data_IF_913930512868
#
_entry.id   IF_913930512868
#
_cell.length_a   1.000
_cell.length_b   1.000
_cell.length_c   1.000
_cell.angle_alpha   90.00
_cell.angle_beta   90.00
_cell.angle_gamma   90.00
#
_symmetry.space_group_name_H-M   'P 1'
#
loop_
_entity.id
_entity.type
_entity.pdbx_description
1 polymer ?
#
# COMPACT_ATOMS: atom_id res chain seq x y z
N UNK A 1 -3.13 -2.87 5.95
CA UNK A 1 -2.61 -2.62 4.60
C UNK A 1 -1.62 -3.06 3.88
N UNK A 2 -0.12 -3.45 5.22
CA UNK A 2 1.11 -3.88 5.03
C UNK A 2 1.18 -5.42 4.24
N UNK A 3 -0.14 -5.66 5.17
CA UNK A 3 -0.57 -7.34 4.14
C UNK A 3 -1.09 -7.90 3.23
N UNK A 4 -1.72 -7.06 2.94
CA UNK A 4 -2.09 -6.39 1.21
C UNK A 4 -1.25 -6.76 0.23
N UNK A 5 -0.25 -6.04 0.72
CA UNK A 5 0.95 -5.36 -0.42
C UNK A 5 1.69 -6.64 -0.15
N UNK A 6 1.85 -7.30 0.87
CA UNK A 6 2.95 -8.40 0.86
C UNK A 6 2.32 -9.56 0.01
N UNK A 7 0.99 -9.33 0.40
CA UNK A 7 0.16 -10.50 -0.69
C UNK A 7 -0.11 -10.58 -1.56
N UNK A 8 0.16 -9.20 -2.03
CA UNK A 8 -0.75 -9.22 -3.75
C UNK A 8 2.04 -9.03 -4.43
N UNK A 9 2.47 -8.57 -3.55
CA UNK A 9 3.67 -8.26 -3.87
C UNK A 9 4.12 -9.61 -5.43
N UNK A 10 4.29 -10.84 -4.58
CA UNK A 10 4.70 -12.07 -5.38
C UNK A 10 3.83 -12.34 -6.38
N UNK A 11 2.64 -11.91 -7.04
CA UNK A 11 1.43 -12.15 -7.85
C UNK A 11 1.79 -11.40 -8.81
N UNK A 12 2.59 -10.15 -8.72
CA UNK A 12 2.76 -9.06 -9.85
C UNK A 12 3.68 -9.38 -10.84
N UNK A 13 3.61 -9.17 -12.15
CA UNK A 13 4.18 -9.12 -13.04
C UNK A 13 4.71 -7.77 -13.79
N UNK A 14 5.76 -7.57 -15.29
CA UNK A 14 5.73 -6.55 -15.42
C UNK A 14 4.54 -5.85 -16.72
N UNK A 15 4.25 -4.96 -15.87
CA UNK A 15 2.79 -4.41 -16.88
C UNK A 15 1.53 -4.24 -15.79
N UNK A 16 1.61 -4.57 -14.47
CA UNK A 16 1.06 -4.32 -13.70
C UNK A 16 1.12 -3.15 -12.94
N UNK A 17 0.02 -2.53 -12.44
CA UNK A 17 -0.15 -1.51 -11.73
C UNK A 17 -1.29 -2.19 -10.37
N UNK A 18 -0.29 -1.02 -9.33
CA UNK A 18 -0.78 -1.55 -7.85
C UNK A 18 -1.57 0.23 -7.83
N UNK A 19 -2.53 0.44 -7.20
CA UNK A 19 -3.19 1.57 -6.64
C UNK A 19 -3.66 1.38 -5.24
N UNK A 20 -2.90 2.58 -4.65
CA UNK A 20 -3.65 2.88 -3.38
C UNK A 20 -4.91 3.68 -3.51
N UNK A 21 -6.28 3.04 -3.51
CA UNK A 21 -7.23 3.77 -3.14
C UNK A 21 -8.08 3.33 -2.51
N UNK A 22 -8.40 3.82 -1.20
CA UNK A 22 -9.12 3.13 -0.17
C UNK A 22 -10.36 3.47 0.18
N UNK A 23 -10.62 4.31 -0.24
CA UNK A 23 -12.18 5.53 -0.54
C UNK A 23 -12.56 5.23 1.32
N UNK A 24 -12.06 5.37 1.72
CA UNK A 24 -11.75 5.09 3.35
C UNK A 24 -11.04 6.13 4.49
N UNK A 25 -11.39 6.58 5.02
CA UNK A 25 -10.58 7.44 6.26
C UNK A 25 -9.43 6.50 6.84
N UNK A 26 -8.27 7.14 7.13
CA UNK A 26 -7.28 6.32 7.82
C UNK A 26 -7.25 6.05 9.27
N UNK A 27 -8.06 7.08 9.68
CA UNK A 27 -7.62 7.39 11.09
C UNK A 27 -8.23 5.78 12.29
N UNK A 28 -9.04 4.81 11.52
CA UNK A 28 -9.23 3.45 12.59
C UNK A 28 -7.71 3.33 12.42
N UNK A 29 -6.47 2.89 11.89
CA UNK A 29 -5.09 2.29 12.01
C UNK A 29 -4.04 3.32 11.83
N UNK A 30 -3.92 4.70 10.92
CA UNK A 30 -3.38 5.58 11.02
C UNK A 30 -3.92 7.05 11.61
N UNK A 31 -2.73 7.45 11.86
CA UNK A 31 -3.13 9.22 12.28
C UNK A 31 -3.61 10.15 11.27
N UNK A 32 -3.41 9.86 10.34
CA UNK A 32 -3.80 10.76 9.27
C UNK A 32 -3.70 9.95 7.59
N UNK A 33 -3.98 10.37 6.46
CA UNK A 33 -4.06 9.50 5.48
C UNK A 33 -2.27 10.09 4.74
N UNK A 34 -1.64 10.65 5.15
CA UNK A 34 -0.47 10.81 4.93
C UNK A 34 0.47 9.77 5.03
N UNK A 35 0.54 9.49 6.62
CA UNK A 35 0.95 8.36 7.16
C UNK A 35 1.10 7.51 6.75
N UNK A 36 -0.68 6.82 6.60
CA UNK A 36 -0.59 5.64 5.55
C UNK A 36 0.20 6.08 3.80
N UNK A 37 -0.04 6.93 3.47
CA UNK A 37 0.70 7.10 2.02
C UNK A 37 1.86 6.43 2.07
N UNK A 38 2.83 7.64 3.20
CA UNK A 38 4.13 6.87 3.47
C UNK A 38 4.22 5.36 3.26
N UNK A 39 3.62 5.07 4.24
CA UNK A 39 3.85 3.27 4.64
C UNK A 39 3.70 2.67 3.51
N UNK A 40 2.43 3.11 2.46
CA UNK A 40 2.32 2.54 1.04
C UNK A 40 3.41 2.27 0.14
N UNK A 41 3.94 4.13 0.24
CA UNK A 41 5.59 4.22 -0.35
C UNK A 41 6.81 3.68 0.17
N UNK A 42 6.86 3.16 1.15
CA UNK A 42 7.86 2.37 1.88
C UNK A 42 7.73 1.24 1.49
N UNK A 43 6.60 0.50 1.47
CA UNK A 43 6.17 -0.90 1.06
C UNK A 43 6.57 -1.39 -0.60
N UNK A 44 6.36 -0.12 -1.72
CA UNK A 44 6.16 -0.27 -2.52
C UNK A 44 7.81 0.01 -3.13
N UNK A 45 9.11 0.41 -2.21
CA UNK A 45 10.31 1.01 -2.52
C UNK A 45 11.22 -0.76 -2.15
N UNK A 46 10.13 -1.17 -0.98
CA UNK A 46 10.90 -2.43 -0.70
C UNK A 46 10.62 -3.45 -0.88
N UNK A 47 9.15 -3.76 -1.38
CA UNK A 47 9.19 -5.38 -2.69
C UNK A 47 8.26 -5.28 -4.42
N UNK A 48 8.81 -3.54 -4.59
CA UNK A 48 8.67 -3.77 -5.92
C UNK A 48 10.10 -3.87 -6.68
#
# INVERSE_FOLDING_TARGET
MEQAIRDIAPQLVAGDMVLLSPACASLDQFRNFEQRGHEFARLAEELG
#
